data_IF_238903909786
#
_entry.id   IF_238903909786
#
_cell.length_a   1.000
_cell.length_b   1.000
_cell.length_c   1.000
_cell.angle_alpha   90.00
_cell.angle_beta   90.00
_cell.angle_gamma   90.00
#
_symmetry.space_group_name_H-M   'P 1'
#
loop_
_entity.id
_entity.type
_entity.pdbx_description
1 polymer ?
#
# COMPACT_ATOMS: atom_id res chain seq x y z
N UNK A 1 38.14 -22.24 1.40
CA UNK A 1 37.19 -22.24 1.73
C UNK A 1 36.85 -22.79 3.03
N UNK A 2 36.50 -21.53 4.31
CA UNK A 2 36.04 -22.20 5.67
C UNK A 2 34.84 -22.19 5.67
N UNK A 3 34.65 -22.99 7.10
CA UNK A 3 33.62 -23.61 7.35
C UNK A 3 32.15 -22.16 7.32
N UNK A 4 32.67 -21.11 7.90
CA UNK A 4 31.81 -20.12 7.58
C UNK A 4 31.52 -19.68 6.29
N UNK A 5 32.57 -19.42 5.44
CA UNK A 5 31.89 -19.34 4.02
C UNK A 5 31.51 -20.20 3.63
N UNK A 6 31.00 -21.59 3.89
CA UNK A 6 30.26 -22.67 3.62
C UNK A 6 28.65 -22.74 4.10
N UNK A 7 29.17 -22.19 5.13
CA UNK A 7 27.45 -22.15 6.10
C UNK A 7 26.86 -20.76 5.61
N UNK A 8 27.69 -19.80 5.34
CA UNK A 8 27.12 -18.33 5.06
C UNK A 8 26.36 -18.93 2.70
N UNK A 9 27.30 -19.38 2.31
CA UNK A 9 26.17 -20.28 1.12
C UNK A 9 24.96 -20.81 0.89
N UNK A 10 25.61 -21.57 2.21
CA UNK A 10 24.19 -22.60 2.08
C UNK A 10 22.68 -21.13 2.76
N UNK A 11 22.61 -20.42 3.86
CA UNK A 11 22.17 -19.88 4.09
C UNK A 11 22.08 -18.41 3.07
N UNK A 12 22.50 -18.28 2.03
CA UNK A 12 22.09 -17.25 1.44
C UNK A 12 21.60 -17.99 0.13
N UNK A 13 21.57 -19.36 0.13
CA UNK A 13 20.95 -20.17 -1.12
C UNK A 13 19.28 -20.27 -0.68
N UNK A 14 19.70 -20.30 0.89
CA UNK A 14 18.07 -20.48 1.31
C UNK A 14 17.45 -19.08 1.19
N UNK A 15 18.43 -17.55 1.03
CA UNK A 15 17.30 -16.58 0.76
C UNK A 15 17.34 -16.10 -0.36
N UNK A 16 18.06 -17.02 -1.28
CA UNK A 16 17.96 -16.64 -2.86
C UNK A 16 16.69 -17.46 -3.31
N UNK A 17 16.39 -18.73 -2.72
CA UNK A 17 15.08 -20.05 -3.34
C UNK A 17 14.08 -18.72 -2.61
N UNK A 18 13.74 -18.28 -1.66
CA UNK A 18 12.51 -17.52 -1.29
C UNK A 18 12.65 -16.16 -2.16
N UNK A 19 13.58 -15.65 -2.43
CA UNK A 19 13.05 -14.68 -3.22
C UNK A 19 12.81 -15.07 -4.74
N UNK A 20 13.99 -16.23 -5.02
CA UNK A 20 12.97 -17.16 -6.05
C UNK A 20 11.75 -17.09 -6.61
N UNK A 21 11.06 -18.05 -5.51
CA UNK A 21 9.79 -18.40 -5.30
C UNK A 21 8.42 -17.07 -5.56
N UNK A 22 9.05 -15.79 -4.59
CA UNK A 22 8.25 -14.63 -4.87
C UNK A 22 8.26 -14.30 -6.07
N UNK A 23 9.44 -13.97 -6.94
CA UNK A 23 9.43 -13.43 -8.18
C UNK A 23 9.46 -14.32 -9.37
N UNK A 24 9.05 -15.87 -9.55
CA UNK A 24 9.35 -16.54 -10.27
C UNK A 24 10.53 -16.54 -10.70
N UNK A 25 11.26 -16.28 -10.32
CA UNK A 25 12.75 -16.52 -11.23
C UNK A 25 13.88 -17.31 -11.24
N UNK A 26 14.79 -17.07 -11.74
CA UNK A 26 16.18 -18.23 -11.18
C UNK A 26 17.33 -17.34 -10.42
N UNK A 27 17.27 -16.54 -10.24
CA UNK A 27 18.14 -15.10 -9.34
C UNK A 27 17.41 -14.37 -8.66
N UNK A 28 16.94 -14.68 -7.24
CA UNK A 28 16.18 -14.12 -6.24
C UNK A 28 16.48 -13.16 -5.92
N UNK A 29 17.59 -13.27 -5.11
CA UNK A 29 17.97 -11.99 -4.00
C UNK A 29 18.36 -11.12 -5.49
N UNK A 30 19.13 -11.52 -6.61
CA UNK A 30 19.30 -10.33 -7.83
C UNK A 30 18.41 -9.64 -8.16
N UNK A 31 16.91 -10.51 -8.27
CA UNK A 31 16.10 -9.52 -8.82
C UNK A 31 15.57 -8.86 -7.73
N UNK A 32 15.57 -9.49 -6.66
CA UNK A 32 14.80 -8.69 -5.01
C UNK A 32 15.25 -7.01 -5.49
N UNK A 33 16.51 -7.05 -5.23
CA UNK A 33 17.79 -5.87 -5.56
C UNK A 33 16.81 -4.98 -6.69
N UNK A 34 16.91 -5.63 -7.95
CA UNK A 34 16.35 -4.92 -9.00
C UNK A 34 14.68 -4.41 -8.56
N UNK A 35 14.02 -4.79 -8.11
CA UNK A 35 13.06 -4.41 -7.45
C UNK A 35 13.08 -3.23 -6.59
N UNK A 36 13.72 -3.26 -5.95
CA UNK A 36 14.44 -1.74 -4.95
C UNK A 36 14.48 -0.94 -6.07
N UNK A 37 15.59 -1.26 -7.02
CA UNK A 37 16.14 -0.02 -7.88
C UNK A 37 14.86 0.38 -8.82
N UNK A 38 13.97 -0.36 -9.10
CA UNK A 38 12.77 0.19 -9.73
C UNK A 38 11.95 1.17 -8.98
N UNK A 39 11.33 0.62 -7.46
CA UNK A 39 10.99 1.11 -6.53
C UNK A 39 11.60 2.65 -5.56
N UNK A 40 13.15 2.58 -5.98
CA UNK A 40 13.63 3.25 -4.78
C UNK A 40 13.68 4.68 -4.93
N UNK A 41 12.59 5.96 -5.56
CA UNK A 41 11.99 7.35 -5.45
C UNK A 41 11.16 6.82 -4.26
N UNK A 42 10.38 5.57 -4.50
CA UNK A 42 9.20 5.54 -3.57
C UNK A 42 9.52 5.04 -1.94
N UNK A 43 10.43 3.85 -2.26
CA UNK A 43 10.94 3.17 -1.54
C UNK A 43 11.95 3.96 -0.28
N UNK A 44 12.57 5.06 -0.87
CA UNK A 44 13.40 5.79 -0.08
C UNK A 44 12.70 6.45 0.74
N UNK A 45 11.46 7.05 0.19
CA UNK A 45 10.94 8.26 0.68
C UNK A 45 9.75 7.67 1.78
N UNK A 46 9.47 6.64 2.19
CA UNK A 46 8.19 5.80 2.48
C UNK A 46 9.36 4.99 3.72
N UNK A 47 10.11 4.39 3.57
CA UNK A 47 10.77 3.54 4.35
C UNK A 47 12.16 3.28 4.67
N UNK A 48 12.38 3.70 5.75
CA UNK A 48 13.59 4.48 6.95
C UNK A 48 14.96 3.34 6.59
N UNK A 49 14.34 2.56 6.58
CA UNK A 49 15.43 1.01 5.93
C UNK A 49 16.03 1.10 4.75
N UNK A 50 15.27 1.38 3.79
CA UNK A 50 15.37 1.37 2.73
C UNK A 50 17.38 1.04 1.62
N UNK A 51 17.39 2.08 2.16
CA UNK A 51 19.03 2.24 1.61
C UNK A 51 19.71 1.63 2.30
N UNK A 52 19.99 1.12 3.61
CA UNK A 52 20.69 0.28 4.20
C UNK A 52 20.29 -1.26 4.01
N UNK A 53 19.22 -1.47 3.64
CA UNK A 53 19.02 -3.08 3.18
C UNK A 53 19.24 -2.73 1.65
N UNK A 54 19.15 -2.17 1.18
CA UNK A 54 19.55 -2.15 -0.60
C UNK A 54 20.99 -2.38 -0.28
N UNK A 55 22.16 -1.84 0.52
CA UNK A 55 23.64 -1.83 0.58
C UNK A 55 23.98 -2.84 1.29
N UNK A 56 23.11 -3.37 2.11
CA UNK A 56 23.03 -4.92 2.81
C UNK A 56 23.10 -6.13 1.38
N UNK A 57 22.09 -6.36 0.40
CA UNK A 57 21.84 -6.87 -0.53
C UNK A 57 22.46 -7.21 -1.21
N UNK A 58 23.24 -6.01 -1.46
CA UNK A 58 24.41 -5.74 -2.25
C UNK A 58 25.71 -6.45 -1.85
N UNK A 59 25.92 -5.86 -1.08
CA UNK A 59 27.22 -6.55 -0.05
C UNK A 59 27.27 -8.18 -0.22
N UNK A 60 25.95 -8.49 0.29
CA UNK A 60 26.02 -10.60 0.16
C UNK A 60 25.98 -10.00 -0.74
N UNK A 61 25.86 -10.20 -2.24
CA UNK A 61 26.09 -10.84 -3.27
C UNK A 61 26.82 -10.90 -3.75
N UNK A 62 27.99 -9.31 -3.26
CA UNK A 62 29.59 -9.46 -3.25
C UNK A 62 30.25 -10.61 -2.93
N UNK A 63 29.71 -10.74 -1.56
CA UNK A 63 30.63 -11.82 -0.71
C UNK A 63 30.05 -13.12 -1.42
N UNK A 64 29.06 -13.45 -1.87
CA UNK A 64 28.26 -14.78 -2.39
C UNK A 64 29.72 -14.79 -3.91
N UNK A 65 29.66 -14.26 -4.44
CA UNK A 65 30.28 -13.59 -5.76
C UNK A 65 31.97 -14.41 -5.21
N UNK A 66 32.49 -13.56 -4.33
CA UNK A 66 34.01 -13.75 -3.96
C UNK A 66 33.94 -15.29 -3.72
N UNK A 67 32.97 -15.60 -2.80
CA UNK A 67 33.86 -17.00 -2.22
C UNK A 67 33.07 -18.14 -2.91
N UNK A 68 32.42 -17.91 -4.09
CA UNK A 68 32.06 -18.76 -5.56
C UNK A 68 33.32 -18.45 -6.74
N UNK A 69 34.03 -17.39 -7.07
CA UNK A 69 34.85 -17.40 -7.77
C UNK A 69 35.74 -16.75 -6.97
N UNK A 70 36.88 -16.77 -6.44
CA UNK A 70 37.64 -16.22 -6.00
C UNK A 70 38.26 -17.73 -5.20
N UNK A 71 39.40 -17.99 -5.70
CA UNK A 71 40.33 -19.06 -5.18
C UNK A 71 41.31 -18.63 -3.89
N UNK A 72 40.74 -17.74 -2.88
CA UNK A 72 40.99 -17.59 -1.53
C UNK A 72 41.12 -18.48 -0.46
N UNK A 73 42.80 -18.36 0.21
CA UNK A 73 43.01 -19.32 0.81
C UNK A 73 42.97 -18.55 2.41
N UNK A 74 41.94 -17.65 2.30
CA UNK A 74 41.47 -16.82 3.76
C UNK A 74 39.65 -16.30 3.56
N UNK A 75 39.48 -16.51 4.95
CA UNK A 75 37.85 -16.54 5.48
C UNK A 75 37.31 -15.15 4.47
N UNK A 76 36.15 -15.27 3.50
CA UNK A 76 35.75 -13.91 2.65
C UNK A 76 34.91 -13.77 3.22
N UNK A 77 33.72 -14.38 4.08
CA UNK A 77 32.59 -13.46 4.86
C UNK A 77 32.90 -13.63 6.29
N UNK A 78 32.52 -12.41 7.03
CA UNK A 78 32.31 -11.86 8.56
C UNK A 78 31.25 -12.81 8.84
N UNK A 79 31.36 -13.56 10.54
CA UNK A 79 30.06 -14.12 10.99
C UNK A 79 29.26 -13.02 10.62
N UNK A 80 29.19 -11.68 11.21
CA UNK A 80 28.13 -10.68 10.90
C UNK A 80 27.08 -10.52 9.71
N UNK A 81 27.73 -11.10 8.18
CA UNK A 81 27.38 -11.62 6.83
C UNK A 81 26.35 -12.76 6.90
N UNK A 82 26.83 -13.83 8.09
CA UNK A 82 25.75 -15.23 7.95
C UNK A 82 24.61 -14.20 8.83
N UNK A 83 24.67 -13.82 10.00
CA UNK A 83 23.07 -13.06 10.62
C UNK A 83 22.58 -11.94 10.15
N UNK A 84 22.89 -11.14 9.35
CA UNK A 84 22.39 -10.30 7.99
C UNK A 84 21.59 -11.64 7.08
N UNK A 85 22.03 -12.27 6.46
CA UNK A 85 21.75 -13.33 5.80
C UNK A 85 20.06 -13.75 6.53
N UNK A 86 20.37 -14.22 7.65
CA UNK A 86 19.46 -14.99 8.18
C UNK A 86 18.93 -13.77 8.78
N UNK A 87 18.79 -12.44 9.16
CA UNK A 87 17.44 -11.56 9.71
C UNK A 87 17.21 -11.00 8.59
N UNK A 88 17.55 -11.17 7.50
CA UNK A 88 16.56 -10.77 6.22
C UNK A 88 16.08 -11.90 5.76
N UNK A 89 16.36 -13.57 5.53
CA UNK A 89 15.45 -14.46 5.61
C UNK A 89 13.79 -14.14 6.48
N UNK A 90 14.52 -13.87 7.53
CA UNK A 90 13.20 -13.94 8.57
C UNK A 90 12.27 -13.03 8.37
N UNK A 91 12.62 -11.50 7.94
CA UNK A 91 11.96 -10.27 7.58
C UNK A 91 11.49 -10.66 6.11
N UNK A 92 11.62 -11.44 5.31
CA UNK A 92 10.63 -11.52 4.16
C UNK A 92 9.50 -12.65 5.03
N UNK A 93 10.24 -13.75 5.52
CA UNK A 93 8.88 -14.53 6.36
C UNK A 93 7.79 -13.46 6.78
N UNK A 94 8.60 -12.37 7.28
CA UNK A 94 7.10 -12.01 8.97
C UNK A 94 6.94 -10.65 7.72
N UNK A 95 7.05 -10.56 6.42
CA UNK A 95 6.65 -9.46 5.85
C UNK A 95 7.01 -8.27 6.20
N UNK A 96 8.36 -8.32 7.07
CA UNK A 96 9.02 -7.26 7.85
C UNK A 96 10.66 -6.54 7.10
N UNK A 97 10.43 -7.21 5.42
CA UNK A 97 11.24 -6.66 4.00
C UNK A 97 11.08 -5.04 3.87
N UNK A 98 11.46 -4.61 3.10
CA UNK A 98 11.13 -2.71 2.53
C UNK A 98 10.19 -3.03 1.76
N UNK A 99 10.46 -4.47 0.98
CA UNK A 99 8.99 -4.37 -0.29
C UNK A 99 7.80 -4.70 0.20
N UNK A 100 7.73 -5.76 1.17
CA UNK A 100 6.56 -5.85 2.30
C UNK A 100 6.61 -4.63 2.67
N UNK A 101 6.94 -3.94 3.55
CA UNK A 101 6.51 -3.11 4.39
C UNK A 101 5.78 -1.56 2.85
N UNK A 102 6.67 -1.53 1.82
CA UNK A 102 6.32 -1.03 1.08
C UNK A 102 4.75 -1.11 0.29
N UNK A 103 4.30 -2.37 0.33
CA UNK A 103 3.18 -3.12 -0.05
C UNK A 103 2.01 -2.35 0.80
N UNK A 104 2.60 -2.42 1.79
CA UNK A 104 1.43 -1.92 3.22
C UNK A 104 1.36 -0.84 3.47
N UNK A 105 2.14 0.01 2.70
CA UNK A 105 1.98 1.38 2.61
C UNK A 105 1.07 1.77 1.88
N UNK A 106 1.26 1.18 0.94
CA UNK A 106 0.39 0.98 -0.65
C UNK A 106 -1.11 1.38 -0.57
N UNK A 107 -1.41 -0.16 0.65
CA UNK A 107 -2.65 -0.23 0.79
C UNK A 107 -3.57 0.57 1.62
N UNK A 108 -2.55 0.75 2.86
CA UNK A 108 -3.23 1.67 3.47
C UNK A 108 -3.93 3.27 2.95
N UNK A 109 -2.70 3.48 2.44
CA UNK A 109 -3.24 4.73 1.62
C UNK A 109 -4.34 4.04 0.70
N UNK A 110 -4.77 3.36 0.23
CA UNK A 110 -5.64 3.14 -0.91
C UNK A 110 -7.39 2.85 -0.53
N UNK A 111 -7.09 2.41 1.22
CA UNK A 111 -8.24 2.25 1.88
C UNK A 111 -8.23 3.68 2.42
N UNK A 112 -7.62 4.04 2.94
CA UNK A 112 -7.99 5.73 3.49
C UNK A 112 -8.64 6.44 2.38
N UNK A 113 -7.98 6.64 0.74
CA UNK A 113 -8.93 6.78 -0.15
C UNK A 113 -9.87 7.08 -0.54
N UNK A 114 -10.27 5.38 -0.22
CA UNK A 114 -11.57 4.53 -0.75
C UNK A 114 -12.29 5.32 0.42
N UNK A 115 -12.20 5.07 2.00
CA UNK A 115 -12.86 5.72 2.53
C UNK A 115 -13.20 7.38 2.38
N UNK A 116 -12.20 8.22 2.43
CA UNK A 116 -12.31 9.68 2.25
C UNK A 116 -13.76 9.69 0.68
N UNK A 117 -13.95 8.54 -0.35
CA UNK A 117 -14.10 8.71 -1.69
C UNK A 117 -15.77 8.49 -1.09
N UNK A 118 -16.01 7.31 0.28
CA UNK A 118 -17.01 7.26 0.62
C UNK A 118 -18.02 8.30 1.40
N UNK A 119 -17.12 8.86 2.03
CA UNK A 119 -17.53 9.64 2.84
C UNK A 119 -17.94 10.83 2.22
N UNK A 120 -17.29 11.42 1.41
CA UNK A 120 -17.30 12.61 0.28
C UNK A 120 -18.53 12.42 -0.11
N UNK A 121 -19.11 10.67 -0.90
CA UNK A 121 -20.14 10.88 -1.52
C UNK A 121 -21.70 10.58 -1.15
N UNK A 122 -21.41 9.97 0.53
CA UNK A 122 -22.33 10.05 1.24
C UNK A 122 -22.84 11.41 1.84
N UNK A 123 -21.85 12.64 2.24
CA UNK A 123 -22.21 14.12 2.37
C UNK A 123 -22.94 14.79 1.24
N UNK A 124 -22.42 14.19 -0.03
CA UNK A 124 -22.67 14.60 -1.69
C UNK A 124 -24.67 14.29 -1.47
N UNK A 125 -24.41 13.19 -1.05
CA UNK A 125 -26.13 12.74 -1.22
C UNK A 125 -26.91 12.80 -0.44
N UNK A 126 -26.15 13.39 1.08
CA UNK A 126 -27.37 14.01 2.05
C UNK A 126 -27.18 15.63 1.67
N UNK A 127 -26.51 16.44 0.83
CA UNK A 127 -26.90 17.57 0.28
C UNK A 127 -27.84 17.50 -1.02
N UNK A 128 -27.90 16.59 -1.81
CA UNK A 128 -28.84 16.54 -2.62
C UNK A 128 -30.08 15.66 -2.09
N UNK A 129 -30.63 15.57 -1.28
CA UNK A 129 -31.65 15.04 -0.24
C UNK A 129 -32.51 16.29 0.43
N UNK A 130 -31.79 17.85 0.10
CA UNK A 130 -32.91 19.17 0.02
C UNK A 130 -34.40 18.71 -0.04
N UNK A 131 -34.97 18.64 0.90
CA UNK A 131 -36.60 18.24 -0.19
C UNK A 131 -36.55 19.60 -0.40
N UNK A 132 -36.77 20.01 -1.70
CA UNK A 132 -37.42 21.21 -2.24
C UNK A 132 -38.57 21.38 -1.48
N UNK A 133 -38.87 22.27 -0.85
CA UNK A 133 -39.51 22.83 0.07
C UNK A 133 -41.22 23.01 -0.64
N UNK A 134 -41.63 21.86 -0.51
CA UNK A 134 -43.07 22.14 -1.35
C UNK A 134 -44.14 22.90 -0.69
N UNK A 135 -43.90 23.81 -0.30
CA UNK A 135 -45.04 24.97 0.42
C UNK A 135 -45.93 25.31 -0.95
N UNK A 136 -46.99 25.13 -1.20
CA UNK A 136 -48.27 25.44 -2.04
C UNK A 136 -49.39 24.69 -1.93
N UNK A 137 -49.78 24.80 -0.84
CA UNK A 137 -51.20 24.48 -0.70
C UNK A 137 -51.90 25.40 0.07
N UNK A 138 -51.29 26.03 0.74
CA UNK A 138 -52.42 27.32 1.63
C UNK A 138 -53.13 28.36 0.53
N UNK A 139 -52.40 28.58 -0.90
CA UNK A 139 -53.06 29.67 -1.25
C UNK A 139 -54.38 28.98 -2.22
N UNK A 140 -54.77 27.72 -2.76
CA UNK A 140 -55.56 27.17 -3.25
C UNK A 140 -57.12 27.36 -2.62
N UNK A 141 -56.70 27.20 -0.84
CA UNK A 141 -57.97 26.93 -0.43
C UNK A 141 -58.66 28.33 -0.05
N UNK A 142 -57.27 29.94 0.16
CA UNK A 142 -57.91 31.07 0.16
C UNK A 142 -58.50 31.44 -0.94
N UNK A 143 -58.33 31.07 -1.98
CA UNK A 143 -59.17 31.29 -3.82
C UNK A 143 -60.66 30.46 -3.41
N UNK A 144 -60.42 29.50 -3.16
CA UNK A 144 -61.82 28.95 -2.88
C UNK A 144 -62.65 29.60 -2.26
N UNK A 145 -62.23 29.55 -0.93
CA UNK A 145 -63.05 30.62 0.01
C UNK A 145 -64.04 31.80 0.06
N UNK A 146 -63.20 32.82 -1.11
CA UNK A 146 -62.92 34.10 -1.52
C UNK A 146 -63.94 33.53 -2.78
N UNK A 147 -64.05 32.74 -3.52
CA UNK A 147 -65.32 32.70 -4.95
C UNK A 147 -66.14 32.14 -3.45
N UNK A 148 -66.11 31.09 -3.13
CA UNK A 148 -67.45 31.07 -2.20
C UNK A 148 -67.98 32.25 -1.59
N UNK A 149 -67.52 32.86 -1.07
CA UNK A 149 -67.84 34.21 -0.34
C UNK A 149 -68.09 35.53 -1.58
N UNK A 150 -67.98 35.45 -2.71
CA UNK A 150 -68.42 36.00 -3.72
C UNK A 150 -69.94 35.63 -4.70
N UNK A 151 -70.07 34.65 -4.30
CA UNK A 151 -71.10 33.77 -4.97
C UNK A 151 -72.64 34.05 -4.15
N UNK A 152 -72.27 33.38 -2.66
CA UNK A 152 -72.88 34.05 -2.02
C UNK A 152 -73.95 35.19 -2.10
N UNK A 153 -72.93 36.48 -2.14
CA UNK A 153 -73.07 37.51 -1.68
C UNK A 153 -73.87 37.88 -3.21
N UNK A 154 -73.51 37.57 -4.35
CA UNK A 154 -74.57 37.71 -5.61
C UNK A 154 -75.85 36.78 -5.55
N UNK A 155 -76.02 36.00 -5.10
CA UNK A 155 -77.62 35.20 -4.77
C UNK A 155 -78.45 35.84 -3.99
N UNK A 156 -78.12 36.90 -2.98
CA UNK A 156 -78.40 37.79 -1.79
C UNK A 156 -78.82 39.31 -2.89
N UNK A 157 -77.75 39.58 -3.83
CA UNK A 157 -78.46 40.98 -4.38
C UNK A 157 -79.08 40.82 -5.50
N UNK A 158 -79.24 39.54 -6.04
CA UNK A 158 -79.91 39.71 -7.23
C UNK A 158 -81.53 38.59 -6.78
#
# INVERSE_FOLDING_TARGET
MTNDDVKFLDEYKRLDAICSDMFSCRNGVSQYIKEMENQSCRGKYEILSWDDDYKLLKHLRLVRNKIVHESFDYKVCESSDIDAVVNFYERIISEGDPLSLLRKTETEREDMRSKYKTVLNASLDCNFRRPLRKKRKSFVIVVIILAIIIAVVYSFVS
#
